data_IF_690250248157
#
_entry.id   IF_690250248157
#
_cell.length_a   1.000
_cell.length_b   1.000
_cell.length_c   1.000
_cell.angle_alpha   90.00
_cell.angle_beta   90.00
_cell.angle_gamma   90.00
#
_symmetry.space_group_name_H-M   'P 1'
#
loop_
_entity.id
_entity.type
_entity.pdbx_description
1 polymer ?
#
# COMPACT_ATOMS: atom_id res chain seq x y z
N UNK A 1 -50.01 10.44 17.97
CA UNK A 1 -48.72 10.92 18.12
C UNK A 1 -47.41 11.03 17.65
N UNK A 2 -47.38 11.55 16.16
CA UNK A 2 -46.16 11.17 15.35
C UNK A 2 -44.93 10.96 16.18
N UNK A 3 -44.00 9.78 15.38
CA UNK A 3 -42.61 9.97 15.84
C UNK A 3 -41.84 10.80 14.92
N UNK A 4 -40.96 11.42 15.22
CA UNK A 4 -39.86 12.54 14.89
C UNK A 4 -38.93 11.47 14.12
N UNK A 5 -39.23 11.96 12.76
CA UNK A 5 -38.15 11.32 12.09
C UNK A 5 -36.90 12.40 11.98
N UNK A 6 -35.60 12.02 12.10
CA UNK A 6 -34.41 13.07 11.57
C UNK A 6 -32.94 12.40 12.42
N UNK A 7 -33.14 11.85 13.40
CA UNK A 7 -31.70 11.24 14.14
C UNK A 7 -30.94 10.27 12.74
N UNK A 8 -31.34 9.25 12.65
CA UNK A 8 -30.89 7.95 12.25
C UNK A 8 -29.72 9.09 10.63
N UNK A 9 -30.70 8.99 9.94
CA UNK A 9 -30.16 10.02 8.34
C UNK A 9 -28.79 10.77 8.83
N UNK A 10 -28.54 11.68 9.96
CA UNK A 10 -27.83 11.93 10.59
C UNK A 10 -26.86 11.42 10.67
N UNK A 11 -27.23 10.31 11.23
CA UNK A 11 -25.84 9.28 12.09
C UNK A 11 -25.28 8.76 10.69
N UNK A 12 -26.28 8.36 9.81
CA UNK A 12 -25.36 7.52 8.41
C UNK A 12 -25.04 8.79 7.28
N UNK A 13 -25.37 10.02 7.38
CA UNK A 13 -24.67 10.85 6.77
C UNK A 13 -23.36 11.39 7.29
N UNK A 14 -22.73 11.37 8.31
CA UNK A 14 -21.54 11.65 9.14
C UNK A 14 -20.82 10.32 9.06
N UNK A 15 -20.98 8.96 9.22
CA UNK A 15 -20.47 7.62 8.81
C UNK A 15 -19.99 7.91 7.14
N UNK A 16 -20.87 8.49 6.19
CA UNK A 16 -20.02 8.75 4.48
C UNK A 16 -19.49 9.79 4.89
N UNK A 17 -18.65 10.12 5.59
CA UNK A 17 -17.65 11.29 5.24
C UNK A 17 -16.28 10.76 5.77
N UNK A 18 -16.57 9.52 6.38
CA UNK A 18 -15.08 9.06 7.12
C UNK A 18 -14.74 7.83 6.31
N UNK A 19 -15.67 7.23 5.03
CA UNK A 19 -15.39 6.81 4.13
C UNK A 19 -14.45 6.89 3.35
N UNK A 20 -13.45 6.59 3.35
CA UNK A 20 -12.47 6.53 2.04
C UNK A 20 -11.59 7.19 1.46
N UNK A 21 -10.60 7.61 1.86
CA UNK A 21 -9.57 8.53 1.37
C UNK A 21 -8.54 7.44 0.42
N UNK A 22 -7.67 8.04 -0.67
CA UNK A 22 -6.28 7.03 -0.97
C UNK A 22 -6.47 5.21 -1.19
N UNK A 23 -7.41 4.69 -1.87
CA UNK A 23 -6.22 3.33 -2.03
C UNK A 23 -5.09 3.87 -2.80
N UNK A 24 -3.92 2.86 -2.20
CA UNK A 24 -2.58 3.23 -2.81
C UNK A 24 -2.32 2.74 -4.01
N UNK A 25 -1.67 3.03 -4.85
CA UNK A 25 -1.59 2.77 -6.46
C UNK A 25 0.19 2.10 -5.84
N UNK A 26 0.21 0.81 -6.35
CA UNK A 26 1.58 0.39 -7.16
C UNK A 26 1.58 1.63 -8.44
N UNK A 27 2.31 2.64 -7.70
CA UNK A 27 2.63 3.50 -9.13
C UNK A 27 3.97 3.36 -9.79
N UNK A 28 3.50 2.70 -10.94
CA UNK A 28 4.81 2.74 -12.13
C UNK A 28 4.80 4.32 -12.24
N UNK A 29 6.35 4.82 -12.58
CA UNK A 29 6.95 5.79 -12.49
C UNK A 29 5.94 6.97 -13.14
N UNK A 30 5.04 6.84 -14.24
CA UNK A 30 4.02 7.52 -14.53
C UNK A 30 2.88 8.31 -13.83
N UNK A 31 2.38 7.20 -13.05
CA UNK A 31 1.03 7.71 -12.39
C UNK A 31 1.81 8.00 -11.06
N UNK A 32 3.09 7.88 -10.86
CA UNK A 32 3.85 8.67 -9.58
C UNK A 32 4.09 9.89 -10.31
N UNK A 33 4.63 10.44 -11.11
CA UNK A 33 5.22 11.28 -11.68
C UNK A 33 3.77 12.62 -11.75
N UNK A 34 2.27 12.00 -12.21
CA UNK A 34 1.43 12.88 -11.91
C UNK A 34 0.94 13.67 -10.76
N UNK A 35 1.46 12.59 -9.35
CA UNK A 35 1.76 13.03 -7.98
C UNK A 35 2.53 13.70 -7.59
N UNK A 36 4.04 13.97 -8.23
CA UNK A 36 5.15 15.30 -8.05
C UNK A 36 5.20 16.34 -8.61
N UNK A 37 4.54 15.73 -10.17
CA UNK A 37 4.54 17.26 -11.51
C UNK A 37 3.24 17.92 -11.27
N UNK A 38 3.42 18.51 -10.16
CA UNK A 38 2.50 20.18 -9.99
C UNK A 38 3.23 21.42 -10.75
N UNK A 39 3.31 20.89 -12.08
CA UNK A 39 3.27 22.05 -12.68
C UNK A 39 1.98 22.92 -12.41
N UNK A 40 1.89 24.41 -11.54
CA UNK A 40 1.08 24.79 -11.07
C UNK A 40 0.44 25.50 -12.56
N UNK A 41 -0.47 25.96 -12.82
CA UNK A 41 -0.83 27.00 -13.63
C UNK A 41 -1.43 27.95 -12.60
N UNK A 42 -0.29 28.94 -12.20
CA UNK A 42 -0.56 29.44 -10.50
C UNK A 42 -1.11 30.69 -11.20
N UNK A 43 -2.58 30.96 -10.38
CA UNK A 43 -2.33 32.15 -9.43
C UNK A 43 -3.00 32.52 -8.13
N UNK A 44 -2.06 32.99 -7.50
CA UNK A 44 -2.08 33.92 -6.05
C UNK A 44 -3.13 33.21 -4.71
N UNK A 45 -1.66 33.19 -3.61
CA UNK A 45 -2.12 33.21 -2.09
C UNK A 45 -2.69 32.42 -1.55
N UNK A 46 -1.16 31.78 -0.31
CA UNK A 46 -1.71 31.55 0.85
C UNK A 46 -2.57 31.05 1.69
N UNK A 47 -2.00 29.71 2.08
CA UNK A 47 -2.05 29.26 3.35
C UNK A 47 -2.49 27.91 4.31
N UNK A 48 -1.65 27.09 4.33
CA UNK A 48 -1.92 25.79 4.75
C UNK A 48 -1.72 25.52 6.47
N UNK A 49 -2.62 24.85 6.94
CA UNK A 49 -2.48 24.18 8.32
C UNK A 49 -2.97 22.48 7.68
N UNK A 50 -2.41 21.53 8.16
CA UNK A 50 -2.95 19.95 8.35
C UNK A 50 -3.42 19.36 9.56
N UNK A 51 -4.62 18.72 9.52
CA UNK A 51 -5.34 18.39 11.46
C UNK A 51 -5.46 17.06 11.68
N UNK A 52 -5.00 16.54 12.82
CA UNK A 52 -4.47 15.72 13.15
C UNK A 52 -5.18 14.09 13.19
N UNK A 53 -4.88 12.50 13.20
CA UNK A 53 -4.84 11.43 14.04
C UNK A 53 -5.68 10.47 13.57
N UNK A 54 -6.31 10.23 12.73
CA UNK A 54 -7.75 9.36 11.75
C UNK A 54 -6.63 8.93 11.05
N UNK A 55 -5.74 9.39 10.60
CA UNK A 55 -5.15 9.42 9.09
C UNK A 55 -3.76 8.50 8.76
N UNK A 56 -3.21 7.46 10.22
CA UNK A 56 -2.54 6.98 10.02
C UNK A 56 -2.96 5.70 9.48
N UNK A 57 -3.66 4.54 9.86
CA UNK A 57 -3.87 3.55 9.81
C UNK A 57 -4.43 2.88 8.15
N UNK A 58 -4.79 4.11 7.59
CA UNK A 58 -4.76 3.66 6.07
C UNK A 58 -4.02 4.17 5.28
N UNK A 59 -2.95 4.91 5.70
CA UNK A 59 -1.64 5.19 5.13
C UNK A 59 -0.79 4.63 5.51
N UNK A 60 -0.84 3.13 6.09
CA UNK A 60 0.49 2.26 6.41
C UNK A 60 -0.06 1.12 5.42
N UNK A 61 -1.06 0.30 5.24
CA UNK A 61 -1.40 0.04 4.23
C UNK A 61 -1.00 -0.05 2.73
N UNK A 62 -0.93 1.23 2.43
CA UNK A 62 -0.93 1.96 1.60
C UNK A 62 1.19 1.98 1.24
N UNK A 63 1.63 2.17 1.73
CA UNK A 63 3.39 2.27 2.09
C UNK A 63 3.37 0.72 1.91
N UNK A 64 2.84 -0.07 2.62
CA UNK A 64 3.40 -1.53 2.82
C UNK A 64 2.98 -2.42 1.42
N UNK A 65 1.96 -1.69 0.68
CA UNK A 65 1.81 -2.44 -1.10
C UNK A 65 2.66 -2.03 -1.99
N UNK A 66 3.15 -0.41 -1.57
CA UNK A 66 4.44 0.36 -2.10
C UNK A 66 5.67 -0.52 -1.96
N UNK A 67 5.97 -0.86 -0.86
CA UNK A 67 7.02 -1.46 -0.10
C UNK A 67 7.31 -2.67 -0.72
N UNK A 68 6.44 -3.81 -0.51
CA UNK A 68 6.08 -4.93 -1.56
C UNK A 68 6.45 -4.96 -3.02
N UNK A 69 6.07 -4.19 -3.79
CA UNK A 69 6.32 -3.93 -4.69
C UNK A 69 7.51 -3.75 -5.86
N UNK A 70 8.24 -3.20 -4.37
CA UNK A 70 9.72 -3.28 -4.98
C UNK A 70 10.63 -4.53 -5.45
N UNK A 71 9.60 -5.58 -4.93
CA UNK A 71 10.41 -6.59 -5.16
C UNK A 71 9.82 -7.38 -6.42
N UNK A 72 8.83 -6.63 -7.19
CA UNK A 72 8.57 -6.80 -8.34
C UNK A 72 9.33 -5.15 -9.16
N UNK A 73 9.82 -6.92 -10.56
CA UNK A 73 10.38 -5.49 -11.53
C UNK A 73 9.44 -5.35 -12.72
N UNK A 74 8.30 -4.56 -12.25
CA UNK A 74 7.27 -3.59 -12.98
C UNK A 74 8.66 -2.45 -13.65
N UNK A 75 9.19 -2.40 -14.80
CA UNK A 75 9.85 -2.09 -15.74
C UNK A 75 9.03 -0.87 -15.59
N UNK A 76 9.55 0.46 -15.31
CA UNK A 76 8.80 1.81 -15.30
C UNK A 76 8.70 1.98 -17.16
N UNK A 77 7.53 1.97 -17.10
CA UNK A 77 7.56 2.72 -18.80
C UNK A 77 8.31 3.75 -18.53
N UNK A 78 9.66 3.77 -18.90
CA UNK A 78 10.39 5.30 -19.00
C UNK A 78 9.76 6.29 -19.88
N UNK A 79 9.00 7.03 -19.44
CA UNK A 79 8.32 8.53 -20.17
C UNK A 79 9.51 9.03 -20.88
N UNK A 80 9.22 9.33 -22.14
CA UNK A 80 10.94 9.77 -22.70
C UNK A 80 10.95 10.97 -21.70
N UNK A 81 11.65 12.15 -21.76
CA UNK A 81 12.13 13.31 -20.85
C UNK A 81 11.45 14.37 -21.56
N UNK A 82 10.67 14.25 -22.63
CA UNK A 82 9.56 14.94 -23.20
C UNK A 82 7.91 14.30 -23.05
N UNK A 83 7.73 13.69 -22.14
CA UNK A 83 6.82 13.55 -22.09
C UNK A 83 5.82 14.34 -20.80
N UNK A 84 4.79 15.09 -21.19
CA UNK A 84 3.55 15.82 -20.55
C UNK A 84 2.64 15.13 -19.48
N UNK A 85 2.79 15.39 -18.66
CA UNK A 85 1.24 15.40 -17.06
C UNK A 85 1.28 16.67 -16.76
N UNK A 86 -0.53 16.23 -17.11
CA UNK A 86 -1.29 17.71 -16.63
C UNK A 86 -2.19 16.90 -15.19
N UNK A 87 -1.85 17.62 -14.10
CA UNK A 87 -3.39 17.54 -13.08
C UNK A 87 -3.73 18.75 -13.08
N UNK A 88 -5.00 18.50 -13.23
CA UNK A 88 -6.61 19.27 -13.42
C UNK A 88 -7.14 19.08 -11.61
N UNK A 89 -7.27 20.72 -11.40
CA UNK A 89 -8.18 20.82 -9.74
C UNK A 89 -9.11 21.30 -10.31
N UNK A 90 -10.19 20.85 -9.06
CA UNK A 90 -11.49 21.81 -9.41
C UNK A 90 -11.95 23.14 -9.94
N UNK A 91 -10.92 23.71 -10.24
CA UNK A 91 -10.40 25.11 -10.64
C UNK A 91 -10.90 25.06 -12.75
N UNK A 92 -10.93 23.70 -13.05
CA UNK A 92 -10.29 23.46 -14.30
C UNK A 92 -11.70 23.26 -14.70
N UNK A 93 -12.93 22.81 -13.67
CA UNK A 93 -14.29 22.01 -14.11
C UNK A 93 -15.59 22.87 -14.03
N UNK A 94 -16.34 23.02 -14.73
CA UNK A 94 -17.30 23.66 -14.99
C UNK A 94 -18.15 23.38 -13.98
N UNK A 95 -19.19 24.22 -13.14
CA UNK A 95 -20.26 23.54 -12.60
C UNK A 95 -21.08 22.74 -12.73
N UNK A 96 -21.96 21.62 -13.94
CA UNK A 96 -21.95 20.73 -14.19
C UNK A 96 -21.06 19.63 -14.23
N UNK A 97 -19.75 19.71 -13.74
CA UNK A 97 -18.44 18.77 -13.88
C UNK A 97 -18.23 18.14 -14.75
N UNK A 98 -18.05 19.05 -16.04
CA UNK A 98 -17.64 19.01 -17.76
C UNK A 98 -16.35 19.97 -16.96
N UNK A 99 -14.92 19.30 -18.01
CA UNK A 99 -13.86 20.05 -17.97
C UNK A 99 -14.24 21.28 -19.11
N UNK A 100 -13.47 22.22 -18.33
CA UNK A 100 -13.66 23.68 -19.08
C UNK A 100 -13.35 23.72 -20.66
N UNK A 101 -14.17 24.32 -21.58
CA UNK A 101 -14.05 24.21 -23.14
C UNK A 101 -12.19 24.95 -23.33
N UNK A 102 -11.79 26.02 -22.54
CA UNK A 102 -10.48 26.34 -22.40
C UNK A 102 -9.46 25.55 -22.45
N UNK A 103 -10.10 24.94 -21.43
CA UNK A 103 -8.76 23.53 -20.71
C UNK A 103 -8.76 22.55 -21.85
N UNK A 104 -10.07 21.89 -22.60
CA UNK A 104 -9.50 21.19 -23.54
C UNK A 104 -9.10 21.59 -24.68
N UNK A 105 -9.18 22.86 -25.63
CA UNK A 105 -8.28 23.08 -26.06
C UNK A 105 -6.78 23.48 -25.90
N UNK A 106 -6.36 23.57 -24.18
CA UNK A 106 -5.27 23.56 -24.14
C UNK A 106 -4.85 22.28 -24.06
N UNK A 107 -5.07 21.12 -23.34
CA UNK A 107 -4.99 20.17 -23.91
C UNK A 107 -4.76 19.55 -24.97
N UNK A 108 -5.54 19.66 -25.97
CA UNK A 108 -5.74 19.22 -27.55
C UNK A 108 -4.48 20.21 -28.07
N UNK A 109 -3.96 21.08 -27.74
CA UNK A 109 -2.49 21.29 -28.27
C UNK A 109 -1.46 21.12 -27.88
N UNK A 110 -1.47 20.12 -26.97
CA UNK A 110 -0.34 19.47 -26.49
C UNK A 110 0.28 18.18 -27.42
N UNK A 111 1.25 18.07 -27.82
CA UNK A 111 1.72 17.38 -28.52
C UNK A 111 2.41 16.28 -27.96
N UNK A 112 2.94 16.58 -26.55
CA UNK A 112 3.84 15.41 -25.86
C UNK A 112 3.01 15.11 -24.67
N UNK A 113 1.72 15.20 -24.60
CA UNK A 113 0.76 15.39 -23.71
C UNK A 113 0.50 13.47 -23.37
N UNK A 114 1.00 12.42 -22.23
CA UNK A 114 1.03 11.26 -21.88
C UNK A 114 0.02 11.08 -21.25
N UNK A 115 -0.31 11.96 -20.04
CA UNK A 115 -1.35 11.48 -18.99
C UNK A 115 -2.23 12.92 -18.01
N UNK A 116 -3.20 12.65 -18.09
CA UNK A 116 -4.00 13.34 -17.16
C UNK A 116 -4.30 13.60 -15.88
N UNK A 117 -4.65 13.52 -14.73
CA UNK A 117 -5.04 13.55 -13.62
C UNK A 117 -6.23 14.83 -13.64
N UNK A 118 -7.45 14.07 -12.87
CA UNK A 118 -8.80 14.37 -12.66
C UNK A 118 -8.56 13.80 -11.25
N UNK A 119 -8.18 13.61 -10.61
CA UNK A 119 -7.78 13.26 -9.00
C UNK A 119 -8.62 13.81 -7.96
N UNK A 120 -9.66 12.94 -7.08
CA UNK A 120 -10.40 13.78 -6.38
C UNK A 120 -11.21 15.18 -6.87
N UNK A 121 -11.46 15.47 -7.97
CA UNK A 121 -12.25 16.35 -8.28
C UNK A 121 -14.01 16.11 -8.58
N UNK A 122 -14.47 16.98 -8.90
CA UNK A 122 -15.77 17.20 -9.16
C UNK A 122 -16.59 16.56 -10.17
N UNK A 123 -15.92 16.18 -11.49
CA UNK A 123 -16.02 15.89 -12.75
C UNK A 123 -17.06 15.10 -12.27
N UNK A 124 -17.85 14.46 -13.52
CA UNK A 124 -19.03 13.78 -13.73
C UNK A 124 -18.72 13.16 -14.80
N UNK A 125 -19.44 12.00 -15.56
CA UNK A 125 -19.25 11.33 -16.59
C UNK A 125 -19.45 11.58 -18.06
N UNK A 126 -19.72 13.36 -17.84
CA UNK A 126 -19.62 13.86 -19.41
C UNK A 126 -18.32 15.05 -19.63
N UNK A 127 -17.54 14.83 -18.30
CA UNK A 127 -15.84 15.13 -18.62
C UNK A 127 -14.92 14.61 -19.41
N UNK A 128 -15.23 12.90 -19.19
CA UNK A 128 -14.57 12.25 -20.42
C UNK A 128 -15.25 12.11 -21.21
N UNK A 129 -15.65 12.68 -22.72
CA UNK A 129 -16.26 12.87 -23.78
C UNK A 129 -15.45 13.92 -23.86
N UNK A 130 -15.21 15.02 -23.31
CA UNK A 130 -13.87 16.15 -23.87
C UNK A 130 -12.78 15.26 -23.81
N UNK A 131 -12.38 14.48 -23.58
CA UNK A 131 -11.20 13.94 -23.80
C UNK A 131 -10.76 13.20 -24.88
N UNK A 132 -12.15 12.71 -25.59
CA UNK A 132 -12.30 12.03 -27.11
C UNK A 132 -11.18 12.78 -27.65
N UNK A 133 -10.58 14.00 -28.23
CA UNK A 133 -9.93 13.89 -28.80
C UNK A 133 -8.29 13.90 -28.50
N UNK A 134 -7.60 13.18 -27.20
CA UNK A 134 -7.02 12.90 -27.21
C UNK A 134 -7.11 11.14 -27.58
N UNK A 135 -7.44 10.32 -27.76
CA UNK A 135 -7.76 9.29 -27.30
C UNK A 135 -6.73 8.66 -28.50
N UNK A 136 -5.60 9.04 -29.56
CA UNK A 136 -4.68 8.54 -30.09
C UNK A 136 -3.05 8.36 -29.23
N UNK A 137 -3.75 9.18 -27.90
CA UNK A 137 -2.01 10.26 -27.65
C UNK A 137 -1.92 9.92 -25.56
N UNK A 138 -3.29 9.61 -25.12
CA UNK A 138 -3.53 9.28 -23.82
C UNK A 138 -2.98 8.04 -23.24
N UNK A 139 -1.97 8.01 -22.68
CA UNK A 139 -1.44 6.71 -21.79
C UNK A 139 -1.65 6.45 -20.51
N UNK A 140 -1.98 7.67 -19.75
CA UNK A 140 -2.18 7.28 -18.26
C UNK A 140 -3.52 8.47 -17.89
N UNK A 141 -4.34 7.64 -17.42
CA UNK A 141 -5.54 8.36 -16.68
C UNK A 141 -5.99 8.04 -14.87
N UNK A 142 -5.90 9.33 -14.53
CA UNK A 142 -6.28 8.87 -13.20
C UNK A 142 -7.75 9.92 -12.61
N UNK A 143 -8.37 8.78 -12.60
CA UNK A 143 -9.87 9.16 -12.35
C UNK A 143 -10.53 9.35 -11.00
N UNK A 144 -9.17 8.65 -10.25
CA UNK A 144 -9.55 8.37 -8.61
C UNK A 144 -10.14 9.30 -7.51
N UNK A 145 -11.51 9.07 -7.49
CA UNK A 145 -12.17 9.74 -5.96
C UNK A 145 -13.00 10.48 -6.96
N UNK A 146 -13.36 10.62 -7.92
CA UNK A 146 -13.99 11.30 -9.15
C UNK A 146 -15.54 10.60 -9.09
N UNK A 147 -16.83 11.53 -9.84
CA UNK A 147 -18.36 10.93 -9.66
C UNK A 147 -18.28 10.33 -11.23
N UNK A 148 -17.49 10.37 -11.77
CA UNK A 148 -17.91 8.91 -13.17
C UNK A 148 -18.34 8.03 -12.92
N UNK A 149 -19.77 7.52 -13.38
CA UNK A 149 -20.10 6.17 -13.31
C UNK A 149 -19.99 5.67 -14.42
N UNK A 150 -21.07 4.49 -14.97
CA UNK A 150 -20.77 3.64 -16.31
C UNK A 150 -20.99 4.43 -17.38
N UNK A 151 -21.66 5.61 -17.73
CA UNK A 151 -21.80 5.92 -18.67
C UNK A 151 -20.64 6.62 -19.35
N UNK A 152 -19.55 6.70 -18.70
CA UNK A 152 -18.22 7.20 -19.08
C UNK A 152 -17.18 5.81 -19.61
N UNK A 153 -17.76 4.57 -19.05
CA UNK A 153 -16.90 3.67 -19.59
C UNK A 153 -16.47 3.45 -21.20
N UNK A 154 -17.76 4.03 -22.20
CA UNK A 154 -17.63 3.74 -23.87
C UNK A 154 -16.54 5.04 -24.08
N UNK A 155 -17.02 6.20 -23.19
CA UNK A 155 -16.10 7.23 -23.75
C UNK A 155 -13.99 6.55 -23.45
N UNK A 156 -14.18 6.08 -22.07
CA UNK A 156 -12.87 5.73 -21.79
C UNK A 156 -12.00 4.37 -22.55
N UNK A 157 -13.19 3.26 -22.67
CA UNK A 157 -12.94 2.28 -23.60
C UNK A 157 -12.55 2.68 -24.99
N UNK A 158 -13.03 4.23 -25.42
CA UNK A 158 -12.31 4.63 -26.69
C UNK A 158 -10.88 5.12 -26.83
N UNK A 159 -10.57 5.28 -25.62
CA UNK A 159 -9.41 6.12 -25.49
C UNK A 159 -7.84 4.79 -25.43
N UNK A 160 -8.01 3.99 -26.81
CA UNK A 160 -7.17 2.60 -27.12
C UNK A 160 -5.63 3.10 -26.76
N UNK A 161 -5.03 4.11 -26.47
CA UNK A 161 -3.68 4.16 -26.13
C UNK A 161 -3.63 4.13 -24.91
N UNK A 162 -4.59 4.15 -23.75
CA UNK A 162 -4.48 3.83 -22.64
C UNK A 162 -3.50 2.62 -22.06
N UNK A 163 -2.47 2.84 -21.06
CA UNK A 163 -1.54 1.94 -20.69
C UNK A 163 -1.93 2.23 -18.87
N UNK A 164 -2.27 3.24 -18.42
CA UNK A 164 -2.69 3.27 -16.58
C UNK A 164 -3.45 3.70 -16.73
N UNK A 165 -4.56 3.26 -16.27
CA UNK A 165 -6.27 3.82 -15.90
C UNK A 165 -6.33 3.42 -13.88
N UNK A 166 -6.59 4.55 -13.53
CA UNK A 166 -6.88 4.47 -12.05
C UNK A 166 -8.48 5.06 -11.79
N UNK A 167 -9.88 4.01 -11.48
CA UNK A 167 -11.05 4.63 -11.28
C UNK A 167 -11.58 4.24 -9.51
N UNK A 168 -10.38 3.92 -8.72
CA UNK A 168 -10.42 3.81 -7.66
C UNK A 168 -11.72 4.71 -7.08
N UNK A 169 -12.28 4.31 -6.24
CA UNK A 169 -13.87 5.19 -5.42
C UNK A 169 -13.99 5.92 -6.38
N UNK A 170 -14.70 5.49 -7.44
CA UNK A 170 -15.76 5.78 -8.00
C UNK A 170 -17.41 5.45 -8.35
N UNK A 171 -18.28 5.68 -9.22
CA UNK A 171 -19.51 4.98 -9.16
C UNK A 171 -19.91 4.34 -10.24
N UNK A 172 -18.25 3.43 -10.41
CA UNK A 172 -18.38 2.92 -12.06
C UNK A 172 -18.68 1.12 -11.34
N UNK A 173 -19.83 0.08 -12.04
CA UNK A 173 -20.09 -0.68 -11.42
C UNK A 173 -19.40 -2.35 -12.62
N UNK A 174 -19.18 -3.64 -12.00
CA UNK A 174 -19.31 -4.59 -12.67
C UNK A 174 -19.64 -4.83 -13.86
N UNK A 175 -21.00 -4.38 -14.15
CA UNK A 175 -21.40 -4.70 -15.96
C UNK A 175 -21.04 -3.29 -17.25
N UNK A 176 -20.06 -2.05 -16.72
CA UNK A 176 -19.75 -1.28 -17.12
C UNK A 176 -18.48 -1.63 -17.53
N UNK A 177 -18.03 -2.59 -16.84
CA UNK A 177 -16.28 -2.37 -17.54
C UNK A 177 -16.39 -3.40 -18.49
N UNK A 178 -16.85 -3.55 -19.11
CA UNK A 178 -16.77 -4.52 -20.59
C UNK A 178 -16.68 -3.66 -21.78
N UNK A 179 -17.36 -2.45 -21.64
CA UNK A 179 -16.87 -1.21 -22.24
C UNK A 179 -15.37 -0.76 -21.96
N UNK A 180 -14.17 -1.61 -21.15
CA UNK A 180 -12.74 -1.34 -21.44
C UNK A 180 -12.24 -2.71 -22.15
N UNK A 181 -12.52 -3.45 -22.70
CA UNK A 181 -12.11 -4.75 -23.10
C UNK A 181 -11.96 -4.58 -24.44
N UNK A 182 -11.94 -3.50 -24.80
CA UNK A 182 -11.20 -2.41 -26.05
C UNK A 182 -9.96 -2.27 -26.13
N UNK A 183 -9.31 -1.75 -24.76
CA UNK A 183 -7.85 -1.07 -24.39
C UNK A 183 -6.93 -2.15 -24.26
N UNK A 184 -6.40 -2.84 -25.59
CA UNK A 184 -5.97 -3.89 -25.66
C UNK A 184 -4.22 -3.35 -24.97
N UNK A 185 -3.79 -1.81 -24.93
CA UNK A 185 -2.45 -1.48 -24.12
C UNK A 185 -2.91 -1.37 -22.87
N UNK A 186 -3.64 -1.74 -22.18
CA UNK A 186 -4.29 -1.09 -20.48
C UNK A 186 -3.26 -2.50 -20.04
N UNK A 187 -1.80 -1.68 -19.28
CA UNK A 187 -0.83 -2.52 -18.52
C UNK A 187 -1.51 -2.81 -16.85
N UNK A 188 -2.08 -1.16 -16.14
CA UNK A 188 -2.17 -1.25 -14.86
C UNK A 188 -3.65 -0.81 -15.06
N UNK A 189 -4.65 -1.45 -14.31
CA UNK A 189 -5.95 -1.10 -13.81
C UNK A 189 -6.21 -1.03 -12.61
N UNK A 190 -6.58 -0.06 -11.85
CA UNK A 190 -6.73 -0.07 -10.04
C UNK A 190 -7.92 0.37 -9.89
N UNK A 191 -9.07 -0.73 -9.43
CA UNK A 191 -9.91 -0.35 -8.86
C UNK A 191 -10.65 -0.62 -7.73
N UNK A 192 -11.81 -0.10 -7.16
CA UNK A 192 -11.71 0.36 -6.04
C UNK A 192 -13.49 0.32 -5.73
N UNK A 193 -13.96 -0.26 -4.84
CA UNK A 193 -15.25 -0.20 -4.02
C UNK A 193 -16.26 -0.95 -4.06
N UNK A 194 -17.62 -1.03 -3.50
CA UNK A 194 -18.38 -2.19 -3.24
C UNK A 194 -19.30 -2.03 -4.57
N UNK A 195 -19.12 -1.71 -5.54
CA UNK A 195 -19.92 -1.72 -7.34
C UNK A 195 -18.98 -3.33 -7.68
N UNK A 196 -17.65 -3.27 -7.71
CA UNK A 196 -17.06 -3.89 -8.11
C UNK A 196 -17.17 -5.70 -7.85
N UNK A 197 -17.89 -6.70 -8.42
CA UNK A 197 -18.06 -8.16 -7.81
C UNK A 197 -17.12 -8.77 -8.60
N UNK A 198 -17.44 -10.67 -8.86
CA UNK A 198 -17.15 -11.64 -9.70
C UNK A 198 -17.14 -11.32 -10.87
N UNK A 199 -18.47 -10.32 -11.48
CA UNK A 199 -18.94 -10.39 -12.81
C UNK A 199 -17.79 -9.57 -13.51
N UNK A 200 -17.28 -8.42 -12.55
CA UNK A 200 -16.10 -7.84 -13.01
C UNK A 200 -15.06 -8.60 -13.53
N UNK A 201 -14.62 -9.44 -12.86
CA UNK A 201 -13.04 -10.07 -13.51
C UNK A 201 -13.24 -10.86 -15.04
N UNK A 202 -14.27 -11.34 -15.33
CA UNK A 202 -15.07 -11.74 -16.73
C UNK A 202 -14.25 -11.11 -17.58
N UNK A 203 -14.89 -9.26 -17.23
CA UNK A 203 -14.57 -8.33 -18.42
C UNK A 203 -12.33 -8.03 -18.28
N UNK A 204 -12.26 -8.42 -17.34
CA UNK A 204 -10.82 -7.91 -17.08
C UNK A 204 -10.21 -8.77 -17.56
N UNK A 205 -10.34 -10.13 -17.26
CA UNK A 205 -9.38 -11.48 -18.10
C UNK A 205 -9.41 -11.28 -19.76
N UNK A 206 -10.27 -10.39 -19.90
CA UNK A 206 -10.05 -10.01 -21.49
C UNK A 206 -9.04 -9.14 -21.91
N UNK A 207 -8.33 -8.31 -21.03
CA UNK A 207 -7.07 -7.59 -21.36
C UNK A 207 -5.92 -8.19 -21.30
N UNK A 208 -5.07 -8.95 -22.37
CA UNK A 208 -4.24 -9.67 -22.42
C UNK A 208 -2.81 -8.70 -22.17
N UNK A 209 -2.83 -7.31 -21.72
CA UNK A 209 -1.66 -6.69 -21.30
C UNK A 209 -1.34 -6.60 -19.98
N UNK A 210 -2.58 -6.72 -19.37
CA UNK A 210 -2.08 -6.24 -17.83
C UNK A 210 -1.30 -7.01 -16.98
N UNK A 211 -0.59 -6.00 -16.43
CA UNK A 211 1.07 -6.80 -15.40
C UNK A 211 0.32 -6.09 -13.99
N UNK A 212 -0.39 -5.25 -13.93
CA UNK A 212 -0.56 -4.99 -12.61
C UNK A 212 -2.34 -4.62 -12.46
N UNK A 213 -3.36 -5.23 -11.29
CA UNK A 213 -4.45 -5.07 -11.17
C UNK A 213 -4.24 -5.18 -9.80
N UNK A 214 -5.34 -4.07 -9.12
CA UNK A 214 -5.80 -4.08 -7.70
C UNK A 214 -7.13 -3.91 -7.91
N UNK A 215 -8.30 -4.64 -6.96
CA UNK A 215 -8.95 -4.82 -6.67
C UNK A 215 -9.35 -4.84 -5.36
N UNK A 216 -8.62 -4.14 -4.80
CA UNK A 216 -8.77 -3.74 -3.11
C UNK A 216 -10.06 -2.94 -2.67
N UNK A 217 -10.80 -3.88 -1.92
CA UNK A 217 -11.83 -3.47 -1.59
C UNK A 217 -13.05 -3.27 -2.09
N UNK A 218 -13.26 -4.10 -2.97
CA UNK A 218 -13.90 -4.98 -3.84
C UNK A 218 -15.09 -5.97 -3.39
N UNK A 219 -16.22 -6.25 -3.43
CA UNK A 219 -16.80 -7.55 -3.58
C UNK A 219 -16.56 -9.02 -4.15
N UNK A 220 -15.24 -8.54 -4.72
CA UNK A 220 -14.52 -10.07 -5.49
C UNK A 220 -14.56 -11.10 -4.51
N UNK A 221 -15.01 -12.52 -4.90
CA UNK A 221 -14.96 -13.47 -4.04
C UNK A 221 -13.81 -14.87 -5.04
N UNK A 222 -13.50 -15.36 -3.98
CA UNK A 222 -13.21 -16.96 -4.43
C UNK A 222 -13.67 -17.02 -5.98
N UNK A 223 -14.84 -17.35 -6.48
CA UNK A 223 -15.54 -17.40 -7.87
C UNK A 223 -14.48 -16.36 -9.03
N UNK A 224 -14.26 -14.92 -8.62
CA UNK A 224 -14.14 -14.12 -9.70
C UNK A 224 -12.93 -14.41 -10.24
N UNK A 225 -11.91 -15.17 -9.10
CA UNK A 225 -9.85 -15.64 -9.56
C UNK A 225 -10.08 -16.30 -10.59
N UNK A 226 -10.93 -16.96 -10.40
CA UNK A 226 -10.82 -17.96 -12.11
C UNK A 226 -10.11 -17.08 -13.56
N UNK A 227 -11.43 -16.20 -13.95
CA UNK A 227 -11.08 -15.33 -15.04
C UNK A 227 -9.87 -14.77 -14.85
N UNK A 228 -9.15 -14.38 -13.92
CA UNK A 228 -8.00 -13.23 -13.92
C UNK A 228 -6.43 -14.62 -14.02
N UNK A 229 -7.02 -16.07 -14.35
CA UNK A 229 -6.25 -16.55 -14.60
C UNK A 229 -5.41 -16.89 -16.07
N UNK A 230 -6.25 -15.99 -16.89
CA UNK A 230 -6.07 -15.87 -18.15
C UNK A 230 -4.86 -14.73 -18.41
N UNK A 231 -4.76 -13.65 -17.77
CA UNK A 231 -4.19 -12.70 -17.36
C UNK A 231 -2.65 -13.13 -17.19
N UNK A 232 -1.98 -13.92 -18.26
CA UNK A 232 -0.33 -14.40 -18.78
C UNK A 232 0.15 -13.63 -18.37
N UNK A 233 -0.02 -11.69 -18.42
CA UNK A 233 1.10 -10.99 -18.21
C UNK A 233 1.16 -10.54 -16.78
N UNK A 234 0.45 -10.75 -15.76
CA UNK A 234 0.53 -10.67 -14.58
C UNK A 234 1.36 -10.69 -13.98
N UNK A 235 1.94 -10.10 -13.15
CA UNK A 235 3.32 -9.44 -11.90
C UNK A 235 3.05 -9.07 -10.13
N UNK A 236 1.29 -8.54 -10.63
CA UNK A 236 1.24 -8.07 -9.23
C UNK A 236 -0.33 -7.75 -9.24
N UNK A 237 -1.08 -8.35 -7.84
CA UNK A 237 -2.34 -9.01 -7.61
C UNK A 237 -2.84 -8.18 -6.49
N UNK A 238 -3.43 -7.09 -6.70
CA UNK A 238 -3.69 -6.39 -5.22
C UNK A 238 -5.62 -6.87 -4.93
N UNK A 239 -5.47 -7.79 -3.52
CA UNK A 239 -7.10 -8.45 -3.26
C UNK A 239 -7.23 -7.95 -2.17
N UNK A 240 -6.64 -7.23 -1.68
CA UNK A 240 -6.66 -6.62 0.35
C UNK A 240 -8.08 -5.73 0.68
N UNK A 241 -8.62 -6.40 1.49
CA UNK A 241 -9.94 -6.07 1.72
C UNK A 241 -11.48 -6.92 1.18
N UNK A 242 -10.71 -7.73 0.42
CA UNK A 242 -12.10 -8.56 -0.62
C UNK A 242 -12.69 -9.69 0.27
N UNK A 243 -13.82 -10.49 -0.42
CA UNK A 243 -14.17 -11.63 0.96
C UNK A 243 -13.23 -13.06 -0.01
N UNK A 244 -12.48 -12.94 0.21
CA UNK A 244 -11.49 -14.39 -0.25
C UNK A 244 -11.15 -15.13 0.76
N UNK A 245 -11.58 -16.51 0.52
CA UNK A 245 -11.71 -16.91 1.93
C UNK A 245 -10.16 -18.14 1.41
N UNK A 246 -10.32 -18.41 -0.19
CA UNK A 246 -8.44 -18.74 -0.57
C UNK A 246 -9.08 -19.94 -0.84
N UNK A 247 -10.11 -20.61 -1.12
CA UNK A 247 -10.74 -21.90 -1.90
C UNK A 247 -10.25 -21.93 -3.34
N UNK A 248 -10.17 -21.09 -4.13
CA UNK A 248 -9.67 -21.58 -5.07
C UNK A 248 -8.28 -20.87 -5.57
N UNK A 249 -7.53 -20.29 -4.71
CA UNK A 249 -6.26 -19.38 -4.80
C UNK A 249 -5.09 -20.27 -5.94
N UNK A 250 -5.51 -21.39 -5.49
CA UNK A 250 -4.36 -22.00 -6.65
C UNK A 250 -4.62 -22.15 -8.17
N UNK A 251 -5.65 -21.84 -8.71
CA UNK A 251 -6.13 -21.35 -10.05
C UNK A 251 -5.20 -20.31 -10.22
N UNK A 252 -4.55 -19.29 -9.67
CA UNK A 252 -3.87 -18.19 -10.34
C UNK A 252 -2.55 -18.65 -9.92
N UNK A 253 -2.27 -19.83 -9.88
CA UNK A 253 -0.51 -20.04 -9.52
C UNK A 253 -0.36 -20.01 -10.89
N UNK A 254 -0.94 -20.92 -11.95
CA UNK A 254 -0.53 -20.87 -13.19
C UNK A 254 -0.45 -19.80 -13.94
N UNK A 255 -0.01 -18.54 -13.04
CA UNK A 255 -0.02 -17.09 -13.96
C UNK A 255 1.51 -17.20 -14.00
N UNK A 256 2.24 -17.66 -15.18
CA UNK A 256 3.88 -17.53 -15.02
C UNK A 256 4.70 -16.63 -14.49
N UNK A 257 4.77 -15.29 -14.57
CA UNK A 257 4.91 -14.04 -14.10
C UNK A 257 4.32 -13.60 -12.84
N UNK A 258 3.78 -13.71 -11.97
CA UNK A 258 3.00 -13.45 -11.00
C UNK A 258 4.01 -13.23 -9.26
N UNK A 259 4.35 -11.98 -9.32
CA UNK A 259 5.38 -12.21 -8.08
C UNK A 259 4.92 -11.13 -6.75
N UNK A 260 3.89 -10.42 -7.04
CA UNK A 260 3.45 -10.04 -5.41
C UNK A 260 1.87 -10.10 -5.55
N UNK A 261 1.71 -10.62 -4.46
CA UNK A 261 0.14 -11.05 -4.03
C UNK A 261 -0.61 -9.91 -2.64
N UNK A 262 -0.73 -9.13 -2.85
CA UNK A 262 -2.42 -8.70 -1.78
C UNK A 262 -3.28 -9.54 -1.20
N UNK A 263 -3.29 -10.11 0.13
CA UNK A 263 -4.23 -10.59 0.42
C UNK A 263 -5.16 -10.11 1.74
N UNK A 264 -4.15 -8.78 1.85
CA UNK A 264 -4.52 -8.58 3.44
C UNK A 264 -5.80 -7.75 3.97
N UNK A 265 -6.33 -7.92 4.94
CA UNK A 265 -7.60 -8.00 5.61
C UNK A 265 -8.63 -8.92 4.61
N UNK A 266 -7.95 -9.87 4.15
CA UNK A 266 -9.18 -11.53 3.34
C UNK A 266 -9.49 -12.20 4.58
N UNK A 267 -10.54 -12.87 4.47
CA UNK A 267 -10.92 -13.91 5.34
C UNK A 267 -10.08 -15.60 4.99
N UNK A 268 -8.35 -15.19 4.43
CA UNK A 268 -7.91 -16.31 4.36
C UNK A 268 -7.54 -17.39 5.29
N UNK A 269 -7.54 -18.69 5.52
CA UNK A 269 -7.72 -19.12 6.67
C UNK A 269 -6.39 -20.02 6.19
N UNK A 270 -6.64 -20.46 7.32
CA UNK A 270 -4.62 -21.42 8.00
C UNK A 270 -4.17 -22.45 6.94
N UNK A 271 -5.76 -23.11 6.33
CA UNK A 271 -5.56 -24.28 5.78
C UNK A 271 -5.84 -23.83 3.95
N UNK A 272 -6.37 -22.55 3.64
CA UNK A 272 -5.90 -21.84 2.61
C UNK A 272 -4.57 -21.59 2.08
N UNK A 273 -3.85 -20.96 3.02
CA UNK A 273 -2.03 -20.53 2.97
C UNK A 273 -1.76 -22.18 2.18
N UNK A 274 -2.13 -23.36 2.46
CA UNK A 274 -1.86 -24.61 1.99
C UNK A 274 -1.90 -24.33 0.16
N UNK A 275 -2.33 -24.01 -0.39
CA UNK A 275 -2.78 -23.70 -1.50
C UNK A 275 -1.69 -22.37 -1.91
N UNK A 276 -1.68 -21.29 -1.32
CA UNK A 276 -0.24 -20.64 -1.84
C UNK A 276 0.75 -21.01 -2.20
N UNK A 277 1.49 -22.35 -1.45
CA UNK A 277 2.30 -22.79 -2.02
C UNK A 277 2.85 -23.54 -3.25
N UNK A 278 1.76 -23.26 -3.89
CA UNK A 278 1.91 -23.08 -5.36
C UNK A 278 2.61 -22.01 -6.27
N UNK A 279 2.59 -20.88 -5.61
CA UNK A 279 2.90 -20.00 -5.78
C UNK A 279 4.40 -20.34 -5.82
N UNK A 280 5.17 -21.01 -6.45
CA UNK A 280 6.85 -21.13 -6.32
C UNK A 280 8.11 -19.74 -7.33
N UNK A 281 7.01 -18.72 -7.65
CA UNK A 281 7.97 -17.24 -8.40
C UNK A 281 7.84 -16.51 -7.35
N UNK A 282 6.43 -16.39 -6.51
CA UNK A 282 6.17 -15.38 -5.33
C UNK A 282 7.45 -14.77 -4.74
N UNK A 283 7.27 -13.23 -4.77
CA UNK A 283 9.05 -12.62 -4.26
C UNK A 283 8.13 -11.45 -3.25
N UNK A 284 6.73 -11.60 -3.30
CA UNK A 284 5.97 -10.61 -2.59
C UNK A 284 4.95 -11.08 -1.41
N UNK A 285 4.13 -11.13 -0.61
CA UNK A 285 3.21 -11.91 -0.14
C UNK A 285 2.45 -10.40 1.41
N UNK A 286 1.56 -10.37 1.36
CA UNK A 286 1.19 -9.61 2.54
C UNK A 286 -0.04 -10.63 3.01
N UNK A 287 -0.42 -10.99 4.03
CA UNK A 287 -0.84 -11.49 4.74
C UNK A 287 -1.63 -10.65 6.10
N UNK A 288 -1.37 -9.61 6.16
CA UNK A 288 -1.86 -8.30 6.85
C UNK A 288 -3.29 -9.01 7.78
N UNK A 289 -3.88 -8.74 9.08
CA UNK A 289 -4.59 -8.94 9.25
C UNK A 289 -5.95 -10.16 8.87
N UNK A 290 -5.15 -11.38 8.37
CA UNK A 290 -5.88 -12.31 8.31
C UNK A 290 -5.99 -13.52 9.17
N UNK A 291 -7.04 -13.38 10.29
CA UNK A 291 -6.92 -13.82 11.43
C UNK A 291 -6.29 -14.87 11.77
N UNK A 292 -6.48 -15.91 10.68
CA UNK A 292 -6.42 -17.79 10.77
C UNK A 292 -5.13 -17.90 10.51
N UNK A 293 -4.18 -16.83 10.04
CA UNK A 293 -2.74 -17.14 9.66
C UNK A 293 -1.85 -17.07 11.21
N UNK A 294 -1.65 -18.47 11.09
CA UNK A 294 -0.53 -18.94 12.51
C UNK A 294 0.28 -19.63 12.86
N UNK A 295 1.28 -20.01 13.79
CA UNK A 295 1.63 -20.79 13.48
C UNK A 295 1.98 -22.36 12.67
N UNK A 296 0.89 -22.54 12.43
CA UNK A 296 0.11 -23.98 12.15
C UNK A 296 0.36 -23.79 10.36
N UNK A 297 0.13 -22.32 9.82
CA UNK A 297 0.17 -22.10 8.37
C UNK A 297 1.53 -21.91 8.07
N UNK A 298 2.57 -21.66 8.62
CA UNK A 298 4.46 -21.09 8.58
C UNK A 298 4.32 -22.30 8.11
N UNK A 299 3.69 -24.13 7.95
CA UNK A 299 4.62 -24.77 7.21
C UNK A 299 4.33 -24.74 5.90
N UNK A 300 3.58 -24.22 5.65
CA UNK A 300 2.90 -23.85 4.30
C UNK A 300 3.67 -22.77 3.59
N UNK A 301 3.60 -21.85 4.27
CA UNK A 301 4.49 -20.39 4.02
C UNK A 301 6.53 -20.61 3.50
N UNK A 302 6.64 -21.19 4.61
CA UNK A 302 7.93 -21.61 4.51
C UNK A 302 8.21 -22.60 3.01
N UNK A 303 7.36 -23.09 2.12
CA UNK A 303 7.40 -23.50 1.02
C UNK A 303 7.29 -22.51 -0.33
N UNK A 304 7.13 -20.85 -0.04
CA UNK A 304 7.39 -20.12 -0.39
C UNK A 304 8.95 -19.44 -0.48
N UNK A 305 10.07 -20.07 -1.26
CA UNK A 305 11.52 -20.11 -0.90
C UNK A 305 11.80 -18.72 -1.74
N UNK A 306 11.17 -18.42 -2.50
CA UNK A 306 11.36 -17.09 -3.51
C UNK A 306 11.07 -15.67 -2.87
N UNK A 307 10.15 -16.11 -1.84
CA UNK A 307 10.14 -15.02 -1.19
C UNK A 307 10.99 -13.84 -0.79
N UNK A 308 10.98 -12.49 -1.04
CA UNK A 308 12.14 -11.19 -0.56
C UNK A 308 11.30 -10.81 0.60
N UNK A 309 9.72 -10.39 0.37
CA UNK A 309 8.79 -9.46 1.03
C UNK A 309 7.87 -9.87 1.86
N UNK A 310 7.42 -10.53 3.39
CA UNK A 310 6.66 -10.99 3.83
C UNK A 310 5.93 -10.12 4.97
N UNK A 311 4.48 -9.28 5.15
CA UNK A 311 3.55 -9.09 5.66
C UNK A 311 2.87 -10.19 6.15
N UNK A 312 2.51 -9.68 8.00
CA UNK A 312 2.15 -10.66 8.81
C UNK A 312 1.62 -10.09 9.90
N UNK A 313 1.60 -8.24 9.83
CA UNK A 313 0.77 -8.23 11.11
C UNK A 313 -0.25 -8.32 11.03
N UNK A 314 -0.61 -7.99 11.98
CA UNK A 314 -1.71 -8.01 13.01
C UNK A 314 -2.19 -6.61 13.63
N UNK A 315 -3.96 -6.38 14.26
CA UNK A 315 -4.48 -5.46 14.51
C UNK A 315 -4.13 -5.50 16.32
N UNK A 316 -3.35 -6.59 16.81
CA UNK A 316 -3.74 -6.62 18.25
C UNK A 316 -4.52 -7.20 19.05
N UNK A 317 -5.94 -7.61 18.64
CA UNK A 317 -7.21 -7.96 19.52
C UNK A 317 -7.17 -9.60 19.30
N UNK A 318 -6.55 -10.44 18.14
CA UNK A 318 -6.30 -11.72 18.00
C UNK A 318 -6.09 -12.15 18.58
N UNK A 319 -6.80 -13.50 19.36
CA UNK A 319 -6.09 -14.76 20.26
C UNK A 319 -5.23 -15.84 19.91
N UNK A 320 -4.86 -15.15 18.21
CA UNK A 320 -3.57 -16.32 18.34
C UNK A 320 -2.93 -15.42 17.16
N UNK A 321 -1.53 -15.77 16.62
CA UNK A 321 -1.00 -15.04 15.81
C UNK A 321 0.50 -15.91 16.19
N UNK A 322 1.43 -15.66 14.99
CA UNK A 322 2.87 -15.76 14.86
C UNK A 322 3.54 -15.91 15.85
N UNK A 323 4.18 -16.68 16.56
CA UNK A 323 4.91 -16.73 17.83
C UNK A 323 6.58 -17.45 17.78
N UNK A 324 7.18 -17.67 18.40
CA UNK A 324 8.62 -17.93 18.08
C UNK A 324 8.57 -19.76 17.12
N UNK A 325 7.97 -20.64 17.42
CA UNK A 325 7.74 -21.45 16.76
C UNK A 325 7.27 -21.48 14.93
N UNK A 326 6.31 -20.24 14.85
CA UNK A 326 6.20 -19.87 13.74
C UNK A 326 7.47 -19.32 13.14
N UNK A 327 8.35 -18.64 13.38
CA UNK A 327 9.00 -17.36 13.30
C UNK A 327 10.28 -18.41 13.14
N UNK A 328 10.30 -19.44 13.63
CA UNK A 328 11.51 -20.66 13.23
C UNK A 328 11.37 -21.14 12.07
N UNK A 329 10.34 -21.37 11.60
CA UNK A 329 10.18 -22.06 10.20
C UNK A 329 9.96 -21.07 9.18
N UNK A 330 9.89 -19.84 9.78
CA UNK A 330 9.96 -18.66 8.49
C UNK A 330 11.42 -18.04 8.11
N UNK A 331 12.23 -18.72 9.47
CA UNK A 331 13.27 -18.32 9.20
C UNK A 331 14.58 -19.35 8.55
N UNK A 332 13.09 -19.86 7.59
CA UNK A 332 14.17 -20.66 6.42
C UNK A 332 13.92 -20.42 5.06
N UNK A 333 13.04 -19.19 5.02
CA UNK A 333 13.31 -18.30 4.10
C UNK A 333 14.57 -17.76 3.68
N UNK A 334 15.29 -17.70 3.04
CA UNK A 334 16.63 -17.49 3.33
C UNK A 334 16.95 -16.10 2.30
N UNK A 335 15.81 -15.52 1.62
CA UNK A 335 15.84 -15.04 0.62
C UNK A 335 15.10 -13.60 0.97
N UNK A 336 14.24 -13.57 1.84
CA UNK A 336 13.69 -12.62 2.81
C UNK A 336 14.73 -11.42 3.02
N UNK A 337 14.33 -9.94 2.20
CA UNK A 337 14.41 -8.93 2.67
C UNK A 337 13.80 -8.04 3.32
N UNK A 338 12.69 -7.94 3.36
CA UNK A 338 11.78 -7.71 4.01
C UNK A 338 10.28 -8.09 5.26
N UNK A 339 10.23 -8.11 6.78
CA UNK A 339 9.37 -8.74 7.34
C UNK A 339 8.56 -8.21 7.94
N UNK A 340 7.27 -7.94 8.20
CA UNK A 340 6.73 -7.61 8.97
C UNK A 340 6.20 -8.15 9.72
N UNK A 341 5.94 -8.14 11.44
CA UNK A 341 5.64 -8.92 12.00
C UNK A 341 4.73 -8.09 13.15
N UNK A 342 4.60 -7.16 13.06
CA UNK A 342 3.84 -5.97 14.31
C UNK A 342 2.75 -6.66 14.60
N UNK A 343 1.98 -6.54 15.82
CA UNK A 343 1.17 -6.95 16.84
C UNK A 343 1.21 -8.64 16.59
N UNK A 344 2.27 -9.02 16.23
CA UNK A 344 2.29 -10.87 16.49
C UNK A 344 2.78 -11.12 18.25
N UNK A 345 2.93 -12.39 18.50
CA UNK A 345 3.68 -12.96 19.89
C UNK A 345 4.63 -12.97 20.15
N UNK A 346 6.02 -12.24 18.88
CA UNK A 346 7.18 -12.41 19.42
C UNK A 346 7.99 -12.00 20.58
N UNK A 347 8.92 -12.10 20.89
CA UNK A 347 9.80 -11.98 21.88
C UNK A 347 11.29 -12.06 21.84
N UNK A 348 11.61 -11.93 23.06
CA UNK A 348 13.43 -11.56 22.52
C UNK A 348 13.76 -13.57 22.29
N UNK A 349 12.91 -14.26 23.47
CA UNK A 349 13.66 -15.97 23.05
C UNK A 349 13.29 -16.42 21.63
N UNK A 350 12.05 -15.91 21.11
CA UNK A 350 11.73 -16.14 19.83
C UNK A 350 12.27 -15.53 18.73
N UNK A 351 13.19 -14.48 18.88
CA UNK A 351 13.96 -13.41 17.79
C UNK A 351 15.29 -14.08 17.34
N UNK A 352 15.50 -15.10 17.89
CA UNK A 352 16.59 -15.85 18.10
C UNK A 352 16.84 -16.64 16.36
N UNK A 353 15.78 -17.04 15.92
CA UNK A 353 15.56 -17.83 14.60
C UNK A 353 15.84 -16.55 13.50
N UNK A 354 16.06 -15.44 13.74
CA UNK A 354 16.02 -14.34 12.46
C UNK A 354 17.23 -14.11 11.96
N UNK A 355 18.58 -14.39 12.79
CA UNK A 355 19.63 -14.16 12.95
C UNK A 355 20.44 -15.03 11.47
N UNK A 356 19.44 -16.07 11.38
CA UNK A 356 20.04 -16.67 10.37
C UNK A 356 19.18 -16.22 8.61
N UNK A 357 18.26 -15.19 8.71
CA UNK A 357 18.16 -14.46 7.74
C UNK A 357 19.30 -13.20 7.36
N UNK A 358 20.04 -13.70 6.80
CA UNK A 358 21.48 -12.80 6.51
C UNK A 358 21.32 -11.39 5.15
N UNK A 359 19.83 -11.62 4.60
CA UNK A 359 19.39 -10.83 3.21
C UNK A 359 18.48 -9.61 4.00
N UNK A 360 18.10 -9.86 5.25
CA UNK A 360 17.34 -8.98 5.77
C UNK A 360 17.30 -7.80 5.69
N UNK A 361 16.71 -6.50 5.24
CA UNK A 361 17.27 -5.21 5.56
C UNK A 361 15.84 -4.32 5.76
N UNK A 362 14.49 -4.61 6.28
CA UNK A 362 13.81 -4.10 6.65
C UNK A 362 12.96 -5.20 7.45
N UNK A 363 13.24 -4.62 9.02
CA UNK A 363 12.02 -5.48 10.10
C UNK A 363 11.47 -4.71 10.46
N UNK A 364 9.76 -5.04 10.61
CA UNK A 364 9.30 -4.36 11.82
C UNK A 364 8.20 -5.56 12.58
N UNK A 365 8.73 -5.09 13.99
CA UNK A 365 8.63 -5.94 15.53
C UNK A 365 7.62 -4.72 16.39
N UNK A 366 7.14 -3.85 15.83
CA UNK A 366 6.11 -2.89 16.53
C UNK A 366 4.86 -3.81 16.76
N UNK A 367 4.62 -3.11 18.78
CA UNK A 367 3.83 -3.93 18.97
C UNK A 367 3.52 -5.53 19.64
N UNK A 368 5.50 -5.85 19.39
CA UNK A 368 5.69 -6.98 19.50
C UNK A 368 5.71 -7.35 21.56
N UNK A 369 6.29 -8.13 22.02
CA UNK A 369 6.70 -8.18 23.10
C UNK A 369 8.46 -8.32 22.87
N UNK A 370 9.39 -7.81 22.26
CA UNK A 370 10.81 -7.49 22.03
C UNK A 370 10.97 -6.68 23.15
N UNK A 371 12.19 -7.20 24.09
CA UNK A 371 12.71 -6.05 24.67
C UNK A 371 14.07 -5.74 24.55
N UNK A 372 15.14 -5.27 25.27
CA UNK A 372 16.70 -4.67 24.98
C UNK A 372 17.62 -6.15 24.54
N UNK A 373 17.08 -7.62 25.54
CA UNK A 373 17.90 -8.70 25.33
C UNK A 373 17.25 -9.11 23.80
N UNK A 374 16.50 -9.01 23.46
CA UNK A 374 15.73 -8.68 21.89
C UNK A 374 16.96 -8.35 20.46
N UNK A 375 16.86 -7.15 21.07
CA UNK A 375 17.90 -6.12 20.35
C UNK A 375 19.70 -6.76 19.73
N UNK A 376 20.09 -7.25 20.74
CA UNK A 376 21.19 -8.18 21.02
C UNK A 376 21.57 -9.36 19.94
N UNK A 377 20.63 -10.17 19.71
CA UNK A 377 20.34 -10.83 18.52
C UNK A 377 19.85 -10.12 17.47
N UNK A 378 18.89 -9.27 17.25
CA UNK A 378 19.15 -8.14 15.78
C UNK A 378 20.38 -7.48 15.65
N UNK A 379 20.65 -6.71 16.31
CA UNK A 379 22.27 -6.66 16.39
C UNK A 379 23.60 -7.42 15.03
N UNK A 380 23.13 -8.79 15.03
CA UNK A 380 23.73 -9.80 13.99
C UNK A 380 23.45 -9.76 13.05
N UNK A 381 22.07 -9.10 12.61
CA UNK A 381 22.00 -9.41 11.32
C UNK A 381 22.43 -8.05 9.65
N UNK A 382 23.64 -8.73 9.21
CA UNK A 382 24.53 -7.99 8.89
C UNK A 382 24.17 -6.66 7.52
N UNK A 383 22.54 -7.06 7.41
CA UNK A 383 22.09 -6.21 5.87
C UNK A 383 21.24 -5.00 6.59
N UNK A 384 20.86 -5.50 8.29
CA UNK A 384 19.25 -4.49 8.38
C UNK A 384 19.77 -2.89 8.29
N UNK A 385 18.73 -2.62 7.39
CA UNK A 385 19.01 -1.13 7.28
C UNK A 385 17.86 -0.15 7.92
N UNK A 386 16.57 -1.15 8.54
CA UNK A 386 15.63 -0.12 8.61
C UNK A 386 15.09 -1.13 10.02
N UNK A 387 14.71 -0.92 10.84
CA UNK A 387 13.95 -1.48 12.46
C UNK A 387 12.86 -0.86 12.85
N UNK A 388 11.75 -0.84 12.82
CA UNK A 388 10.41 -0.66 13.86
C UNK A 388 10.39 -1.41 15.04
N UNK A 389 10.03 -0.68 15.83
CA UNK A 389 10.05 -1.27 17.27
C UNK A 389 8.98 -0.07 18.21
N UNK A 390 7.92 -0.60 17.71
CA UNK A 390 6.75 0.72 18.13
C UNK A 390 6.44 -0.24 19.83
N UNK A 391 6.06 0.62 20.32
CA UNK A 391 4.84 0.89 21.51
C UNK A 391 3.38 1.74 21.52
N UNK A 392 2.56 0.98 22.04
CA UNK A 392 1.19 1.62 22.07
C UNK A 392 0.60 1.52 23.40
N UNK A 393 0.05 2.35 24.40
CA UNK A 393 -0.78 2.43 25.89
C UNK A 393 -1.69 1.73 25.43
N UNK A 394 -2.16 0.66 26.28
CA UNK A 394 -3.46 0.20 26.06
C UNK A 394 -3.31 -1.13 25.43
N UNK A 395 -2.61 -0.70 24.00
CA UNK A 395 -2.33 -2.31 23.21
C UNK A 395 -1.74 -3.51 23.10
N UNK A 396 0.08 -3.08 24.55
CA UNK A 396 0.55 -3.93 24.42
C UNK A 396 1.80 -3.31 23.40
N UNK A 397 2.92 -3.30 23.34
CA UNK A 397 4.50 -2.85 23.00
C UNK A 397 5.14 -3.72 23.09
N UNK A 398 6.50 -2.98 22.26
CA UNK A 398 7.90 -3.42 22.62
C UNK A 398 8.23 -2.78 24.33
N UNK A 399 9.07 -4.09 24.89
CA UNK A 399 9.78 -3.33 26.04
C UNK A 399 10.98 -2.81 26.00
N UNK A 400 11.46 -2.42 24.61
CA UNK A 400 12.59 -1.73 24.17
C UNK A 400 12.88 -0.24 25.07
N UNK A 401 13.55 -0.27 25.84
CA UNK A 401 13.92 1.11 26.42
C UNK A 401 15.60 1.59 25.75
N UNK A 402 15.82 3.22 26.16
CA UNK A 402 17.23 3.57 25.75
C UNK A 402 18.60 2.97 25.46
N UNK A 403 18.49 1.87 26.87
CA UNK A 403 19.13 0.96 27.51
C UNK A 403 19.63 0.26 26.25
N UNK A 404 18.59 -0.37 25.76
CA UNK A 404 18.82 -1.12 24.36
C UNK A 404 19.89 -0.24 23.12
N UNK A 405 19.52 0.74 23.00
CA UNK A 405 20.51 1.32 22.02
C UNK A 405 22.08 0.94 22.08
N UNK A 406 22.94 0.36 23.04
CA UNK A 406 23.85 0.46 23.07
C UNK A 406 24.05 -0.97 22.38
N UNK A 407 23.12 -1.81 22.24
CA UNK A 407 23.41 -2.93 21.34
C UNK A 407 23.31 -3.09 20.11
N UNK A 408 23.28 -1.74 19.43
CA UNK A 408 23.15 -1.24 17.94
C UNK A 408 24.17 -0.22 17.82
N UNK A 409 25.00 -0.44 18.88
CA UNK A 409 26.47 0.92 18.54
C UNK A 409 27.37 0.49 17.55
N UNK A 410 27.64 -1.21 17.71
CA UNK A 410 28.40 -1.49 15.76
C UNK A 410 27.50 -1.54 14.76
N UNK A 411 26.41 -1.52 14.26
CA UNK A 411 25.79 -1.94 13.43
C UNK A 411 25.87 -0.66 12.55
N UNK A 412 26.86 -1.59 11.39
CA UNK A 412 27.19 -0.95 9.93
C UNK A 412 26.00 -0.77 9.32
N UNK A 413 25.05 -1.16 9.12
CA UNK A 413 24.22 -1.02 7.92
C UNK A 413 23.04 0.09 8.47
N UNK A 414 22.70 0.05 9.73
CA UNK A 414 21.45 0.56 10.32
C UNK A 414 21.12 2.08 10.16
N UNK A 415 20.08 2.53 9.25
CA UNK A 415 19.66 3.78 9.28
C UNK A 415 18.42 4.49 9.24
N UNK A 416 17.64 3.34 9.56
CA UNK A 416 16.18 3.75 9.88
C UNK A 416 16.36 3.41 11.62
N UNK A 417 15.45 3.73 12.63
CA UNK A 417 14.99 3.27 13.58
C UNK A 417 13.62 4.46 13.97
N UNK A 418 12.82 3.23 14.24
CA UNK A 418 11.07 3.69 14.70
C UNK A 418 11.05 3.27 16.04
N UNK A 419 11.46 4.13 16.99
CA UNK A 419 10.94 4.14 18.21
C UNK A 419 9.77 4.69 18.73
N UNK A 420 8.71 4.72 17.98
CA UNK A 420 7.49 5.38 18.29
C UNK A 420 6.79 4.79 19.64
N UNK A 421 6.05 5.92 20.24
CA UNK A 421 5.49 5.85 21.63
C UNK A 421 6.26 4.45 22.91
N UNK A 422 7.63 4.30 22.49
CA UNK A 422 8.49 3.62 23.40
C UNK A 422 8.94 4.32 24.58
N UNK A 423 9.31 4.15 25.97
CA UNK A 423 9.15 4.84 26.99
C UNK A 423 10.33 5.59 27.23
N UNK A 424 11.20 6.20 26.23
CA UNK A 424 12.06 7.63 26.27
C UNK A 424 11.50 8.50 26.74
N UNK A 425 12.52 9.57 27.07
CA UNK A 425 12.38 10.26 28.02
C UNK A 425 13.53 11.60 27.17
N UNK A 426 13.85 12.48 27.60
CA UNK A 426 14.90 13.77 27.78
C UNK A 426 16.07 12.80 28.22
N UNK A 427 15.86 12.20 29.48
CA UNK A 427 16.70 11.69 30.64
C UNK A 427 17.94 10.77 29.86
N UNK A 428 17.23 10.09 28.81
CA UNK A 428 17.96 9.11 27.52
C UNK A 428 18.47 9.62 26.73
N UNK A 429 18.42 11.02 26.47
CA UNK A 429 19.29 11.45 25.62
C UNK A 429 21.23 11.01 25.33
N UNK A 430 21.59 10.54 26.31
CA UNK A 430 23.20 10.20 26.11
C UNK A 430 23.22 9.08 25.48
N UNK A 431 22.17 8.43 25.66
CA UNK A 431 22.36 7.15 24.97
C UNK A 431 22.51 6.74 23.59
N UNK A 432 21.73 7.82 23.30
CA UNK A 432 21.54 7.93 21.61
C UNK A 432 23.02 7.55 21.06
N UNK A 433 24.47 8.77 21.75
CA UNK A 433 25.28 8.15 21.13
C UNK A 433 25.73 6.78 20.24
N UNK A 434 25.40 6.04 21.00
CA UNK A 434 25.28 4.20 20.53
C UNK A 434 24.93 4.22 19.20
N UNK A 435 23.88 4.86 18.70
CA UNK A 435 22.80 5.31 17.45
C UNK A 435 23.35 5.90 16.17
N UNK A 436 25.13 6.40 16.67
CA UNK A 436 25.09 7.83 16.00
C UNK A 436 24.92 7.56 14.22
N UNK A 437 25.12 6.67 13.64
CA UNK A 437 25.20 6.50 12.65
C UNK A 437 24.09 6.18 11.43
N UNK A 438 22.22 6.88 12.48
CA UNK A 438 21.18 6.83 11.99
C UNK A 438 21.05 8.32 10.99
N UNK A 439 20.69 7.46 9.82
CA UNK A 439 19.75 8.33 9.07
C UNK A 439 18.53 9.10 9.09
N UNK A 440 17.57 8.17 9.43
CA UNK A 440 16.24 8.60 10.03
C UNK A 440 16.22 8.09 11.34
N UNK A 441 15.51 9.03 12.54
CA UNK A 441 14.80 8.09 14.03
C UNK A 441 13.55 8.97 14.17
N UNK A 442 12.24 8.07 14.31
CA UNK A 442 11.25 8.77 14.67
C UNK A 442 11.00 8.15 16.02
N UNK A 443 11.04 9.51 16.16
CA UNK A 443 10.62 9.41 18.00
C UNK A 443 9.12 9.75 18.36
N UNK A 444 8.05 9.48 17.75
CA UNK A 444 6.62 10.00 18.05
C UNK A 444 6.37 9.55 18.67
N UNK A 445 5.46 10.15 19.71
CA UNK A 445 4.50 9.75 20.82
C UNK A 445 5.76 9.00 22.20
N UNK A 446 6.89 9.50 22.07
CA UNK A 446 7.79 9.20 23.34
C UNK A 446 7.86 10.39 24.18
N UNK A 447 8.27 10.21 25.45
CA UNK A 447 8.23 11.52 26.39
C UNK A 447 9.59 12.34 26.25
N UNK A 448 10.15 12.35 25.03
CA UNK A 448 10.91 13.58 24.53
C UNK A 448 10.30 14.78 24.29
N UNK A 449 11.33 15.44 24.54
CA UNK A 449 10.32 16.88 24.37
C UNK A 449 10.93 17.49 23.03
N UNK A 450 10.19 18.81 22.80
CA UNK A 450 10.60 19.83 21.46
C UNK A 450 11.99 20.03 22.05
N UNK A 451 12.62 20.45 23.14
CA UNK A 451 13.93 20.80 23.17
C UNK A 451 14.83 19.63 23.57
N UNK A 452 14.19 18.29 24.25
CA UNK A 452 14.90 17.39 23.69
C UNK A 452 15.13 17.02 22.68
N UNK A 453 14.30 17.06 21.46
CA UNK A 453 14.56 16.73 19.85
C UNK A 453 15.46 17.39 19.16
N UNK A 454 15.51 18.72 19.75
CA UNK A 454 16.70 19.87 19.52
C UNK A 454 18.13 19.11 19.57
N UNK A 455 18.50 18.93 21.13
CA UNK A 455 19.57 18.03 21.49
C UNK A 455 20.07 17.14 20.91
N UNK A 456 18.59 16.10 20.45
CA UNK A 456 19.13 14.80 19.58
C UNK A 456 19.94 15.53 18.40
N UNK A 457 18.89 15.93 17.54
CA UNK A 457 19.17 16.41 16.71
C UNK A 457 20.75 17.16 16.11
N UNK A 458 20.96 18.13 17.35
CA UNK A 458 22.65 18.32 17.51
C UNK A 458 23.91 17.56 17.75
N UNK A 459 23.42 16.31 18.56
CA UNK A 459 23.68 15.16 18.74
C UNK A 459 24.08 13.99 17.74
N UNK A 460 23.17 13.92 16.85
CA UNK A 460 22.93 13.36 15.52
C UNK A 460 22.56 13.82 14.17
N UNK A 461 24.12 15.00 13.95
CA UNK A 461 23.59 15.77 12.84
C UNK A 461 23.39 15.49 11.75
N UNK A 462 23.49 13.84 11.32
CA UNK A 462 23.27 13.67 10.00
C UNK A 462 21.92 12.79 10.08
N UNK A 463 21.41 12.59 11.11
CA UNK A 463 20.42 11.63 11.19
C UNK A 463 18.54 13.22 11.37
N UNK A 464 17.92 12.64 10.48
CA UNK A 464 16.41 13.37 10.36
C UNK A 464 15.76 12.97 10.94
N UNK A 465 15.34 13.61 12.13
CA UNK A 465 14.55 13.22 13.37
C UNK A 465 13.09 13.64 13.03
N UNK A 466 12.33 12.81 13.58
CA UNK A 466 10.81 12.75 13.18
C UNK A 466 10.06 12.89 14.48
N UNK A 467 9.17 13.38 14.21
CA UNK A 467 8.43 14.09 15.81
C UNK A 467 6.98 13.79 15.52
#
# INVERSE_FOLDING_TARGET
>A
MPACPGIEDAVWANQRQHEYTPMPRLATVLLALLASTAQCLSQTTDTLKPGSLSQSIQRQHSNRWRELSRFVPLRPSEAPSTATFVTLTDDHIAKDGGILPAVLDSLARQTHLVGISLRNTRITSSAVAGLLPLKNQLQVLDLYGTRIDDKSLDDIGSLVELRELDMGVTRVSSPGLTALTSLKKLRVLELSGRRINDTATTAIGLLPSLVQLSLSGTRVTDKGLAALATLSRLKALGLSGTRIEGSTLDKLAVLPDLACLDLADTDITGDSVGRLSAFRKLKALNLENCPLVVDASTVHLARLTSLQGLVLRKTGFEKTSITGIGLARLATLSQLQHLNLSATRINDEAIVPLTKLKQLRSLDLGLTGLGNAGLVHLAKLPRLESLVVMYQEGFGGTKVTADGLQHLAEHKTLSGLDLTGTKISDADLPKFRAVANLKQLTISGTAITAAGAEKLARQLPGCRIIR
#
